data_IF_812136760817
#
_entry.id   IF_812136760817
#
_cell.length_a   1.000
_cell.length_b   1.000
_cell.length_c   1.000
_cell.angle_alpha   90.00
_cell.angle_beta   90.00
_cell.angle_gamma   90.00
#
_symmetry.space_group_name_H-M   'P 1'
#
loop_
_entity.id
_entity.type
_entity.pdbx_description
1 polymer ?
#
# COMPACT_ATOMS: atom_id res chain seq x y z
N UNK A 1 68.40 12.60 15.22
CA UNK A 1 66.90 11.52 15.45
C UNK A 1 65.83 13.16 14.99
N UNK A 2 65.23 13.31 14.45
CA UNK A 2 64.42 14.55 14.18
C UNK A 2 63.04 14.02 15.19
N UNK A 3 62.68 15.54 15.77
CA UNK A 3 61.30 14.70 16.93
C UNK A 3 60.26 15.08 16.40
N UNK A 4 59.29 14.20 16.68
CA UNK A 4 57.84 13.70 16.14
C UNK A 4 57.23 15.13 16.25
N UNK A 5 56.23 14.97 15.22
CA UNK A 5 55.35 16.67 14.77
C UNK A 5 54.98 16.72 15.74
N UNK A 6 54.03 15.90 16.57
CA UNK A 6 53.21 15.74 17.67
C UNK A 6 54.07 16.35 19.20
N UNK A 7 55.57 16.21 19.38
CA UNK A 7 56.16 16.59 20.34
C UNK A 7 56.47 17.65 20.01
N UNK A 8 56.72 18.38 19.00
CA UNK A 8 57.19 20.01 18.24
C UNK A 8 55.80 20.59 18.71
N UNK A 9 54.64 20.11 17.91
CA UNK A 9 53.51 20.94 17.77
C UNK A 9 53.32 20.89 19.87
N UNK A 10 53.32 20.38 20.77
CA UNK A 10 53.57 19.73 22.13
C UNK A 10 54.02 21.12 22.57
N UNK A 11 55.53 21.01 22.05
CA UNK A 11 56.56 21.98 22.42
C UNK A 11 56.34 23.34 21.89
N UNK A 12 55.38 23.52 20.52
CA UNK A 12 55.33 24.93 20.32
C UNK A 12 54.06 25.58 21.43
N UNK A 13 53.10 24.72 21.15
CA UNK A 13 51.87 24.82 22.09
C UNK A 13 52.53 25.27 23.75
N UNK A 14 53.15 24.79 24.12
CA UNK A 14 53.63 24.84 25.52
C UNK A 14 54.62 26.57 25.58
N UNK A 15 54.80 26.73 24.11
CA UNK A 15 55.89 27.91 24.20
C UNK A 15 55.10 28.98 23.72
N UNK A 16 54.06 28.84 23.14
CA UNK A 16 52.92 29.94 23.02
C UNK A 16 52.12 30.14 23.84
N UNK A 17 52.13 29.33 24.92
CA UNK A 17 51.44 29.58 26.47
C UNK A 17 52.27 30.36 27.30
N UNK A 18 54.17 30.09 27.18
CA UNK A 18 54.90 31.39 27.95
C UNK A 18 55.08 32.43 27.60
N UNK A 19 54.94 32.73 26.01
CA UNK A 19 55.00 33.74 25.37
C UNK A 19 53.79 34.84 26.26
N UNK A 20 52.78 34.11 26.69
CA UNK A 20 51.88 34.92 27.46
C UNK A 20 52.57 35.72 28.46
N UNK A 21 52.62 37.47 28.74
CA UNK A 21 53.27 38.11 29.89
C UNK A 21 52.53 37.90 30.30
N UNK A 22 53.14 37.33 31.57
CA UNK A 22 52.21 37.52 33.15
C UNK A 22 52.11 38.91 33.39
N UNK A 23 50.78 39.27 33.73
CA UNK A 23 50.35 40.35 34.14
C UNK A 23 50.78 41.00 35.35
N UNK A 24 51.78 41.70 35.29
CA UNK A 24 52.39 42.37 36.81
C UNK A 24 51.36 43.17 37.36
N UNK A 25 50.52 42.73 38.13
CA UNK A 25 49.82 43.13 39.22
C UNK A 25 50.65 43.42 40.44
N UNK A 26 50.08 45.42 40.30
CA UNK A 26 50.68 46.03 41.16
C UNK A 26 50.07 46.14 42.33
N UNK A 27 49.06 45.79 42.60
CA UNK A 27 47.68 45.40 43.79
C UNK A 27 47.55 44.22 43.24
N UNK A 28 48.47 43.36 44.36
CA UNK A 28 48.02 41.87 44.54
C UNK A 28 46.78 41.64 44.78
N UNK A 29 45.26 41.89 43.83
CA UNK A 29 44.26 41.68 44.89
C UNK A 29 43.77 39.83 44.69
N UNK A 30 43.95 39.17 45.70
CA UNK A 30 43.54 37.43 45.41
C UNK A 30 42.33 36.91 45.01
N UNK A 31 41.34 38.34 45.46
CA UNK A 31 39.91 38.17 45.52
C UNK A 31 39.41 38.20 43.99
N UNK A 32 40.28 39.09 43.03
CA UNK A 32 40.12 39.11 41.51
C UNK A 32 40.33 37.61 40.72
N UNK A 33 41.69 37.56 41.33
CA UNK A 33 42.77 36.15 40.52
C UNK A 33 41.17 34.98 41.31
N UNK A 34 41.09 34.47 42.48
CA UNK A 34 39.98 34.10 42.89
C UNK A 34 38.69 34.07 42.42
N UNK A 35 37.97 34.93 41.94
CA UNK A 35 37.11 34.63 41.03
C UNK A 35 36.84 34.99 39.62
N UNK A 36 38.13 34.82 38.91
CA UNK A 36 38.57 34.50 37.57
C UNK A 36 38.70 32.69 37.67
N UNK A 37 39.28 32.27 38.77
CA UNK A 37 39.83 30.79 38.89
C UNK A 37 38.32 30.11 39.08
N UNK A 38 37.33 30.57 40.50
CA UNK A 38 36.06 30.54 40.44
C UNK A 38 34.69 30.14 39.02
N UNK A 39 34.79 31.31 38.34
CA UNK A 39 34.31 31.55 37.06
C UNK A 39 35.06 30.39 35.98
N UNK A 40 35.91 30.25 36.02
CA UNK A 40 36.79 29.40 34.82
C UNK A 40 36.20 27.71 35.75
N UNK A 41 36.27 27.53 36.69
CA UNK A 41 35.75 26.68 37.69
C UNK A 41 34.45 25.70 37.57
N UNK A 42 33.64 26.77 37.18
CA UNK A 42 32.16 26.69 36.96
C UNK A 42 32.16 26.98 35.25
N UNK A 43 33.07 26.99 34.53
CA UNK A 43 32.88 26.89 32.89
C UNK A 43 32.99 25.68 32.71
N UNK A 44 34.40 24.82 33.32
CA UNK A 44 34.80 23.79 33.31
C UNK A 44 34.17 22.51 33.53
N UNK A 45 32.94 22.88 34.62
CA UNK A 45 31.91 21.85 35.16
C UNK A 45 30.99 22.20 34.53
N UNK A 46 30.65 22.88 33.79
CA UNK A 46 29.24 23.03 32.78
C UNK A 46 29.76 22.51 31.15
N UNK A 47 31.16 22.32 30.97
CA UNK A 47 31.53 21.82 29.79
C UNK A 47 31.29 20.17 30.01
N UNK A 48 31.66 19.63 31.27
CA UNK A 48 31.57 18.29 31.92
C UNK A 48 30.17 17.76 31.70
N UNK A 49 29.38 18.73 32.25
CA UNK A 49 28.50 18.38 32.33
C UNK A 49 27.32 18.03 30.82
N UNK A 50 27.80 19.09 29.58
CA UNK A 50 27.32 19.22 28.84
C UNK A 50 27.55 17.66 28.13
N UNK A 51 28.94 17.71 28.51
CA UNK A 51 29.62 16.29 27.57
C UNK A 51 29.19 14.80 27.88
N UNK A 52 28.77 15.01 29.55
CA UNK A 52 28.10 13.82 29.78
C UNK A 52 26.92 13.52 29.35
N UNK A 53 25.94 15.32 28.97
CA UNK A 53 24.65 14.83 27.77
C UNK A 53 24.99 14.61 26.82
N UNK A 54 25.80 14.50 25.92
CA UNK A 54 26.03 14.29 24.67
C UNK A 54 26.16 12.89 24.34
N UNK A 55 27.17 12.31 25.48
CA UNK A 55 27.21 10.94 25.42
C UNK A 55 25.74 10.14 25.74
N UNK A 56 25.37 10.97 26.53
CA UNK A 56 23.93 10.01 27.49
C UNK A 56 23.23 10.22 25.63
N UNK A 57 22.98 11.38 25.01
CA UNK A 57 22.18 11.25 23.80
C UNK A 57 22.82 10.32 22.82
N UNK A 58 24.12 10.40 22.53
CA UNK A 58 24.75 9.30 21.79
C UNK A 58 24.46 7.99 22.21
N UNK A 59 24.34 7.71 23.07
CA UNK A 59 24.39 6.07 23.95
C UNK A 59 22.17 6.08 23.55
N UNK A 60 21.78 6.91 23.71
CA UNK A 60 19.95 6.74 23.60
C UNK A 60 20.11 6.94 22.18
N UNK A 61 21.03 7.65 21.07
CA UNK A 61 20.80 7.09 19.25
C UNK A 61 21.12 5.91 18.97
N UNK A 62 22.25 5.56 19.73
CA UNK A 62 22.88 3.90 19.14
C UNK A 62 21.46 2.73 19.88
N UNK A 63 21.25 2.96 20.62
CA UNK A 63 19.92 2.03 21.07
C UNK A 63 18.70 2.53 20.16
N UNK A 64 18.59 3.58 19.75
CA UNK A 64 17.54 3.86 18.49
C UNK A 64 17.70 2.97 17.99
N UNK A 65 18.99 3.41 16.76
CA UNK A 65 19.62 3.07 15.80
C UNK A 65 19.18 1.36 15.84
N UNK A 66 19.51 0.64 17.19
CA UNK A 66 19.49 -0.48 17.21
C UNK A 66 17.89 -1.11 16.70
N UNK A 67 17.11 -0.58 17.90
CA UNK A 67 15.83 -0.46 17.46
C UNK A 67 15.42 -0.68 16.30
N UNK A 68 15.54 0.69 15.67
CA UNK A 68 15.68 0.74 13.91
C UNK A 68 15.90 -0.47 13.15
N UNK A 69 17.05 -0.89 13.33
CA UNK A 69 17.80 -1.96 13.00
C UNK A 69 16.75 -3.45 12.83
N UNK A 70 16.43 -3.48 14.23
CA UNK A 70 15.70 -4.58 14.96
C UNK A 70 14.06 -4.95 14.13
N UNK A 71 13.70 -3.57 13.97
CA UNK A 71 12.54 -3.94 13.47
C UNK A 71 12.60 -4.01 12.30
N UNK A 72 13.50 -3.50 11.09
CA UNK A 72 13.95 -3.17 9.81
C UNK A 72 14.25 -4.79 9.59
N UNK A 73 14.53 -5.49 10.48
CA UNK A 73 15.05 -7.12 10.72
C UNK A 73 13.94 -7.70 10.67
N UNK A 74 13.02 -7.36 11.57
CA UNK A 74 11.72 -8.28 11.99
C UNK A 74 10.65 -7.79 10.32
N UNK A 75 10.90 -6.75 10.08
CA UNK A 75 10.34 -6.46 8.88
C UNK A 75 10.79 -7.41 7.31
N UNK A 76 11.97 -7.20 7.48
CA UNK A 76 12.63 -8.18 6.34
C UNK A 76 12.59 -9.91 6.89
N UNK A 77 11.98 -10.08 7.83
CA UNK A 77 11.75 -11.38 8.57
C UNK A 77 9.99 -11.54 8.40
N UNK A 78 9.26 -10.83 8.15
CA UNK A 78 7.88 -11.38 7.90
C UNK A 78 7.84 -11.98 6.62
N UNK A 79 8.00 -13.11 6.49
CA UNK A 79 6.73 -13.64 5.10
C UNK A 79 5.45 -12.91 5.17
N UNK A 80 4.79 -11.79 5.11
CA UNK A 80 3.88 -10.95 4.76
C UNK A 80 3.24 -11.81 3.89
N UNK A 81 2.65 -13.26 4.63
CA UNK A 81 1.88 -14.61 3.68
C UNK A 81 1.42 -13.64 1.89
N UNK A 82 1.82 -13.69 1.16
CA UNK A 82 1.23 -12.64 0.15
C UNK A 82 -0.14 -12.66 0.13
N UNK A 83 -0.52 -11.19 -0.42
CA UNK A 83 -2.03 -11.41 -0.42
C UNK A 83 -2.10 -11.63 -1.59
N UNK A 84 -3.21 -13.04 -1.50
CA UNK A 84 -3.21 -14.00 -3.22
C UNK A 84 -4.60 -13.15 -3.78
N UNK A 85 -5.26 -12.66 -2.54
CA UNK A 85 -6.95 -12.28 -3.37
C UNK A 85 -7.05 -11.47 -2.90
N UNK A 86 -7.90 -9.86 -3.51
CA UNK A 86 -8.71 -9.03 -3.03
C UNK A 86 -9.92 -9.13 -2.95
N UNK A 87 -10.48 -8.49 -1.59
CA UNK A 87 -12.21 -8.43 -1.84
C UNK A 87 -12.56 -7.34 -2.72
N UNK A 88 -13.61 -7.89 -4.15
CA UNK A 88 -14.13 -6.49 -4.81
C UNK A 88 -14.80 -5.08 -3.97
N UNK A 89 -15.12 -5.38 -2.80
CA UNK A 89 -15.47 -4.42 -2.24
C UNK A 89 -14.73 -4.32 -0.90
N UNK A 90 -15.21 -3.22 0.42
CA UNK A 90 -14.05 -3.39 1.31
C UNK A 90 -15.09 -4.15 3.20
N UNK A 91 -14.39 -5.53 3.05
CA UNK A 91 -14.83 -6.31 4.12
C UNK A 91 -14.01 -6.20 5.26
N UNK A 92 -14.85 -6.16 6.63
CA UNK A 92 -13.85 -6.58 7.80
C UNK A 92 -14.19 -7.77 7.59
N UNK A 93 -15.37 -8.35 7.43
CA UNK A 93 -16.20 -9.67 8.18
C UNK A 93 -15.44 -11.02 7.54
N UNK A 94 -14.26 -11.08 6.94
CA UNK A 94 -13.87 -11.97 6.24
C UNK A 94 -13.13 -13.15 7.84
N UNK A 95 -14.34 -14.13 7.96
CA UNK A 95 -13.06 -14.92 9.24
C UNK A 95 -12.40 -16.07 8.70
N UNK A 96 -11.18 -16.84 8.88
CA UNK A 96 -10.36 -17.18 8.92
C UNK A 96 -10.81 -18.66 8.79
N UNK A 97 -11.11 -19.53 8.09
CA UNK A 97 -11.52 -21.06 7.99
C UNK A 97 -12.88 -20.83 7.21
N UNK A 98 -13.35 -19.53 6.55
CA UNK A 98 -14.81 -19.71 6.15
C UNK A 98 -14.60 -19.97 4.85
N UNK A 99 -15.74 -20.55 3.92
CA UNK A 99 -15.67 -20.37 2.77
C UNK A 99 -16.08 -19.05 2.26
N UNK A 100 -15.76 -18.62 1.17
CA UNK A 100 -15.83 -17.06 0.19
C UNK A 100 -16.02 -17.69 -1.02
N UNK A 101 -17.10 -17.11 -1.18
CA UNK A 101 -17.37 -16.77 -2.98
C UNK A 101 -16.42 -15.76 -3.46
N UNK A 102 -15.82 -16.46 -4.77
CA UNK A 102 -15.19 -15.62 -5.84
C UNK A 102 -15.69 -15.20 -7.32
N UNK A 103 -14.58 -14.53 -7.93
CA UNK A 103 -15.39 -13.71 -8.70
C UNK A 103 -14.16 -14.28 -10.10
N UNK A 104 -14.31 -15.48 -10.57
CA UNK A 104 -13.14 -15.15 -11.54
C UNK A 104 -13.51 -14.68 -12.40
N UNK A 105 -12.58 -13.65 -13.40
CA UNK A 105 -12.59 -12.69 -14.52
C UNK A 105 -12.36 -14.04 -15.53
N UNK A 106 -13.01 -13.67 -16.72
CA UNK A 106 -12.52 -14.65 -17.60
C UNK A 106 -11.35 -14.20 -18.24
N UNK A 107 -10.42 -15.38 -18.48
CA UNK A 107 -9.54 -14.37 -19.36
C UNK A 107 -8.30 -13.27 -18.95
N UNK A 108 -8.70 -12.94 -17.70
CA UNK A 108 -7.58 -11.83 -17.39
C UNK A 108 -6.24 -12.99 -16.72
N UNK A 109 -6.19 -13.77 -17.93
CA UNK A 109 -4.53 -14.53 -17.44
C UNK A 109 -3.48 -13.60 -18.27
N UNK A 110 -3.38 -12.67 -17.59
CA UNK A 110 -1.77 -12.13 -18.33
C UNK A 110 -0.40 -13.02 -17.45
N UNK A 111 -0.26 -14.01 -19.03
CA UNK A 111 0.55 -15.49 -18.85
C UNK A 111 1.68 -14.43 -18.47
N UNK A 112 2.52 -12.86 -19.23
CA UNK A 112 3.58 -12.58 -18.02
C UNK A 112 3.39 -11.41 -17.18
N UNK A 113 1.94 -11.72 -16.14
CA UNK A 113 1.78 -11.54 -15.02
C UNK A 113 2.50 -12.83 -13.87
N UNK A 114 3.99 -12.93 -14.09
CA UNK A 114 5.00 -13.66 -13.26
C UNK A 114 5.01 -12.61 -11.54
N UNK A 115 3.64 -13.43 -11.08
CA UNK A 115 3.52 -13.12 -9.67
C UNK A 115 5.01 -12.72 -9.26
N UNK A 116 4.90 -11.57 -8.62
CA UNK A 116 6.82 -11.21 -7.54
C UNK A 116 6.36 -10.08 -7.13
N UNK A 117 5.51 -10.49 -5.47
CA UNK A 117 5.40 -9.70 -4.54
C UNK A 117 5.21 -8.26 -4.40
N UNK A 118 4.39 -7.62 -5.21
CA UNK A 118 4.11 -6.56 -5.72
C UNK A 118 3.60 -5.76 -4.18
N UNK A 119 3.83 -3.73 -4.08
CA UNK A 119 3.77 -3.23 -3.08
C UNK A 119 2.67 -2.55 -3.08
N UNK A 120 1.68 -3.21 -1.92
CA UNK A 120 1.14 -1.98 -2.33
C UNK A 120 0.81 -0.80 -0.52
N UNK A 121 0.06 0.09 -0.82
CA UNK A 121 -0.17 0.90 0.32
C UNK A 121 -1.58 1.44 0.40
N UNK A 122 -2.16 0.26 1.61
CA UNK A 122 -3.67 0.46 1.96
C UNK A 122 -3.50 1.47 3.28
N UNK A 123 -5.11 1.84 3.46
CA UNK A 123 -5.22 3.06 4.21
C UNK A 123 -4.55 4.35 3.99
N UNK A 124 -4.14 4.48 2.98
CA UNK A 124 -3.42 5.64 2.77
C UNK A 124 -3.74 7.03 3.07
N UNK A 125 -3.36 7.72 3.66
CA UNK A 125 -4.05 9.01 4.54
C UNK A 125 -4.42 8.72 5.64
N UNK A 126 -4.50 7.66 6.43
CA UNK A 126 -4.99 6.82 7.75
C UNK A 126 -4.09 7.05 8.61
N UNK A 127 -3.92 7.02 10.22
CA UNK A 127 -3.67 6.25 11.10
C UNK A 127 -3.20 4.75 11.11
N UNK A 128 -3.78 4.16 9.86
CA UNK A 128 -3.44 2.84 9.94
C UNK A 128 -3.12 2.18 8.52
N UNK A 129 -2.11 3.26 7.78
CA UNK A 129 -1.19 3.11 6.80
C UNK A 129 -0.71 2.12 6.93
N UNK A 130 -0.16 1.08 5.94
CA UNK A 130 0.68 -0.40 5.81
C UNK A 130 0.94 -0.34 4.52
N UNK A 131 2.12 -1.41 4.35
CA UNK A 131 2.29 -1.80 3.04
C UNK A 131 2.12 -3.16 3.26
N UNK A 132 1.71 -3.85 2.10
CA UNK A 132 1.29 -5.09 1.91
C UNK A 132 2.28 -5.78 0.24
N UNK A 133 2.60 -7.00 0.53
CA UNK A 133 2.92 -7.93 -0.48
C UNK A 133 1.56 -8.67 -1.37
N UNK A 134 1.80 -8.54 -2.53
CA UNK A 134 0.47 -9.28 -2.79
C UNK A 134 0.91 -9.90 -4.00
N UNK A 135 0.23 -11.10 -4.58
CA UNK A 135 0.59 -11.64 -5.83
C UNK A 135 -0.76 -11.30 -6.42
N UNK A 136 -0.37 -11.07 -7.96
CA UNK A 136 -2.16 -10.88 -8.58
C UNK A 136 -2.46 -11.98 -9.61
N UNK A 137 -3.68 -12.60 -8.76
CA UNK A 137 -4.67 -13.55 -9.39
C UNK A 137 -5.39 -12.48 -10.37
N UNK A 138 -6.52 -13.12 -11.12
CA UNK A 138 -7.28 -13.18 -11.88
C UNK A 138 -9.01 -13.26 -11.03
N UNK A 139 -8.71 -13.23 -9.91
CA UNK A 139 -9.89 -13.97 -9.00
C UNK A 139 -10.12 -12.56 -7.80
N UNK A 140 -11.28 -11.60 -8.04
CA UNK A 140 -11.35 -11.38 -6.68
C UNK A 140 -12.33 -12.21 -5.34
N UNK A 141 -11.97 -11.84 -3.98
CA UNK A 141 -13.10 -12.37 -3.04
C UNK A 141 -14.77 -11.36 -3.38
N UNK A 142 -16.01 -12.18 -3.49
CA UNK A 142 -17.37 -11.93 -3.70
C UNK A 142 -17.50 -11.56 -2.18
N UNK A 143 -17.66 -10.91 -1.41
CA UNK A 143 -18.08 -10.69 -0.10
C UNK A 143 -19.57 -10.44 0.44
N UNK A 144 -20.02 -10.19 -0.69
CA UNK A 144 -21.86 -10.32 -0.82
C UNK A 144 -22.71 -11.18 -1.46
N UNK A 145 -21.80 -12.43 -1.65
CA UNK A 145 -22.59 -13.60 -2.08
C UNK A 145 -23.44 -14.30 -0.64
N UNK A 146 -23.37 -14.32 0.38
CA UNK A 146 -24.70 -14.92 1.31
C UNK A 146 -25.86 -14.42 1.72
N UNK A 147 -26.18 -13.26 0.66
CA UNK A 147 -27.73 -12.62 1.21
C UNK A 147 -28.89 -13.51 0.17
N UNK A 148 -28.38 -13.85 -0.68
CA UNK A 148 -29.83 -14.55 -1.73
C UNK A 148 -29.29 -15.01 -3.23
N UNK A 149 -29.61 -15.97 -3.07
CA UNK A 149 -28.98 -17.25 -4.59
C UNK A 149 -27.52 -17.12 -4.95
N UNK A 150 -26.97 -18.08 -5.65
CA UNK A 150 -26.03 -18.48 -6.27
C UNK A 150 -26.30 -18.18 -7.12
N UNK A 151 -25.95 -16.83 -7.41
CA UNK A 151 -25.99 -15.33 -8.55
C UNK A 151 -24.67 -15.96 -9.51
N UNK A 152 -24.02 -16.42 -9.23
CA UNK A 152 -22.81 -16.83 -10.34
C UNK A 152 -22.45 -18.45 -10.37
N UNK A 153 -22.31 -19.20 -11.25
CA UNK A 153 -22.17 -20.57 -11.67
C UNK A 153 -20.97 -20.94 -10.78
N UNK A 154 -21.44 -22.10 -10.70
CA UNK A 154 -20.67 -23.21 -9.82
C UNK A 154 -19.15 -23.64 -10.86
N UNK A 155 -18.04 -23.58 -10.28
CA UNK A 155 -16.94 -24.15 -11.16
C UNK A 155 -17.00 -25.53 -10.96
N UNK A 156 -16.76 -26.45 -11.82
CA UNK A 156 -16.95 -27.83 -11.90
C UNK A 156 -15.61 -28.41 -12.12
N UNK A 157 -15.57 -29.65 -12.02
CA UNK A 157 -14.01 -30.11 -12.07
C UNK A 157 -14.54 -31.45 -13.99
N UNK A 158 -13.52 -30.99 -14.90
CA UNK A 158 -13.93 -31.61 -15.71
C UNK A 158 -13.96 -33.44 -16.13
N UNK A 159 -13.26 -33.82 -14.52
CA UNK A 159 -13.58 -35.14 -14.54
C UNK A 159 -14.60 -35.84 -13.89
N UNK A 160 -15.10 -34.83 -13.49
CA UNK A 160 -16.93 -35.27 -12.44
C UNK A 160 -17.73 -34.64 -13.78
N UNK A 161 -17.69 -34.51 -15.09
CA UNK A 161 -18.29 -34.11 -16.08
C UNK A 161 -17.82 -35.26 -17.63
N UNK A 162 -19.18 -35.86 -18.19
CA UNK A 162 -19.15 -36.30 -19.16
C UNK A 162 -18.44 -35.96 -20.53
N UNK A 163 -17.66 -36.27 -21.69
CA UNK A 163 -16.68 -36.02 -22.31
C UNK A 163 -17.69 -35.04 -23.60
N UNK A 164 -18.53 -35.01 -23.35
CA UNK A 164 -19.75 -34.58 -24.17
C UNK A 164 -20.14 -33.52 -23.57
N UNK A 165 -20.11 -33.12 -22.52
CA UNK A 165 -20.29 -32.32 -21.63
C UNK A 165 -19.06 -31.05 -21.41
N UNK A 166 -18.18 -31.66 -21.27
CA UNK A 166 -16.44 -30.84 -21.49
C UNK A 166 -16.36 -30.42 -22.26
N UNK A 167 -16.68 -31.15 -23.83
CA UNK A 167 -16.70 -31.13 -25.05
C UNK A 167 -17.41 -29.54 -25.82
N UNK A 168 -18.92 -29.47 -25.43
CA UNK A 168 -19.70 -28.33 -25.31
C UNK A 168 -19.15 -27.45 -24.21
N UNK A 169 -19.05 -27.15 -23.39
CA UNK A 169 -18.67 -26.49 -22.40
C UNK A 169 -17.40 -25.40 -22.84
N UNK A 170 -16.12 -26.39 -23.27
CA UNK A 170 -14.94 -25.43 -23.88
C UNK A 170 -15.45 -24.96 -24.74
N UNK A 171 -16.23 -25.43 -26.00
CA UNK A 171 -16.32 -25.15 -27.23
C UNK A 171 -17.19 -23.91 -27.64
N UNK A 172 -18.33 -23.48 -26.34
CA UNK A 172 -19.09 -22.55 -26.69
C UNK A 172 -18.53 -21.49 -25.36
N UNK A 173 -17.12 -21.37 -24.71
CA UNK A 173 -16.78 -20.51 -23.91
C UNK A 173 -16.37 -19.14 -24.36
N UNK A 174 -15.54 -19.25 -25.48
CA UNK A 174 -15.14 -18.26 -26.33
C UNK A 174 -16.28 -17.12 -26.57
N UNK A 175 -17.50 -17.37 -27.08
CA UNK A 175 -18.64 -16.99 -27.15
C UNK A 175 -19.53 -16.47 -26.46
N UNK A 176 -19.80 -17.76 -25.05
CA UNK A 176 -19.94 -16.96 -23.95
C UNK A 176 -19.64 -16.21 -23.07
N UNK A 177 -17.61 -16.09 -23.00
CA UNK A 177 -17.17 -14.65 -22.82
C UNK A 177 -17.81 -13.41 -22.87
N UNK A 178 -17.53 -13.73 -24.43
CA UNK A 178 -17.55 -12.51 -25.53
C UNK A 178 -19.13 -11.84 -25.42
N UNK A 179 -20.26 -12.85 -25.60
CA UNK A 179 -21.64 -12.40 -25.51
C UNK A 179 -22.25 -12.64 -24.65
N UNK A 180 -21.85 -13.12 -23.68
CA UNK A 180 -22.50 -13.09 -21.87
C UNK A 180 -21.52 -12.70 -21.09
N UNK A 181 -20.85 -11.84 -20.75
CA UNK A 181 -20.24 -11.27 -20.13
C UNK A 181 -20.70 -11.59 -17.93
N UNK A 182 -19.93 -12.13 -17.34
CA UNK A 182 -20.56 -11.99 -15.93
C UNK A 182 -19.35 -10.89 -15.32
N UNK A 183 -18.31 -10.90 -15.34
CA UNK A 183 -17.26 -10.13 -15.08
C UNK A 183 -16.22 -8.93 -15.97
N UNK A 184 -15.51 -8.24 -15.96
CA UNK A 184 -14.54 -7.90 -16.48
C UNK A 184 -13.68 -6.78 -15.64
N UNK A 185 -12.10 -6.65 -15.97
CA UNK A 185 -11.23 -5.37 -15.14
C UNK A 185 -11.45 -4.23 -16.17
N UNK A 186 -11.45 -3.08 -15.41
CA UNK A 186 -11.14 -1.90 -15.96
C UNK A 186 -10.57 -0.68 -15.23
N UNK A 187 -10.37 0.54 -15.82
CA UNK A 187 -9.97 1.70 -15.62
C UNK A 187 -10.89 2.74 -15.10
N UNK A 188 -11.20 3.26 -14.24
CA UNK A 188 -12.22 4.68 -14.41
C UNK A 188 -11.28 6.19 -15.25
N UNK A 189 -11.95 6.36 -16.10
CA UNK A 189 -11.09 7.54 -17.03
C UNK A 189 -12.11 8.75 -16.77
N UNK A 190 -12.47 8.61 -15.70
CA UNK A 190 -13.50 10.12 -15.21
C UNK A 190 -12.44 10.98 -14.99
N UNK A 191 -12.72 12.13 -14.79
CA UNK A 191 -11.64 13.18 -14.27
C UNK A 191 -12.60 13.83 -12.89
N UNK A 192 -13.51 13.25 -12.33
CA UNK A 192 -14.29 13.52 -11.33
C UNK A 192 -13.16 13.75 -10.47
N UNK A 193 -13.09 14.62 -8.94
CA UNK A 193 -12.69 14.17 -7.97
C UNK A 193 -13.34 13.30 -7.36
N UNK A 194 -14.55 13.07 -7.40
CA UNK A 194 -15.56 11.65 -6.97
C UNK A 194 -16.50 11.67 -7.90
N UNK A 195 -16.99 10.10 -7.53
CA UNK A 195 -18.51 10.07 -8.56
C UNK A 195 -19.67 10.10 -7.56
N UNK A 196 -19.37 10.77 -6.45
CA UNK A 196 -20.53 11.08 -5.08
C UNK A 196 -21.88 11.79 -5.98
N UNK A 197 -21.96 12.37 -6.85
CA UNK A 197 -22.90 13.67 -7.08
C UNK A 197 -24.12 12.40 -8.43
N UNK A 198 -23.62 11.63 -9.26
CA UNK A 198 -23.86 11.17 -10.45
C UNK A 198 -24.06 9.54 -10.09
N UNK A 199 -22.51 8.65 -9.55
CA UNK A 199 -22.56 7.61 -9.20
C UNK A 199 -22.67 6.81 -10.68
N UNK A 200 -22.47 7.19 -11.71
CA UNK A 200 -22.16 6.58 -12.82
C UNK A 200 -20.72 7.19 -13.35
N UNK A 201 -20.05 6.68 -14.37
CA UNK A 201 -18.63 6.43 -14.62
C UNK A 201 -18.57 6.28 -15.93
N UNK A 202 -17.40 6.37 -16.71
CA UNK A 202 -16.38 5.94 -17.94
C UNK A 202 -15.64 4.83 -17.90
N UNK A 203 -16.03 3.55 -18.35
CA UNK A 203 -14.60 2.48 -17.56
C UNK A 203 -13.85 2.17 -18.95
N UNK A 204 -12.70 2.57 -19.28
CA UNK A 204 -11.55 1.54 -19.89
C UNK A 204 -11.63 0.03 -19.57
N UNK A 205 -12.72 -0.96 -20.39
CA UNK A 205 -12.04 -1.82 -19.89
C UNK A 205 -10.31 -2.81 -20.34
N UNK A 206 -10.32 -3.10 -19.71
CA UNK A 206 -8.87 -3.87 -19.67
C UNK A 206 -8.65 -5.28 -20.95
N UNK A 207 -7.99 -5.36 -21.82
CA UNK A 207 -7.57 -6.03 -22.85
C UNK A 207 -8.08 -7.86 -22.65
N UNK A 208 -8.99 -8.54 -23.18
CA UNK A 208 -9.25 -9.58 -22.73
C UNK A 208 -9.29 -10.17 -23.69
N UNK A 209 -8.40 -11.66 -24.27
CA UNK A 209 -8.51 -12.34 -25.47
C UNK A 209 -8.56 -13.79 -24.73
N UNK A 210 -9.81 -14.71 -25.00
CA UNK A 210 -10.07 -15.88 -24.82
C UNK A 210 -8.90 -17.14 -24.88
N UNK A 211 -9.15 -17.88 -23.54
CA UNK A 211 -8.10 -18.72 -23.36
C UNK A 211 -7.62 -19.78 -24.36
N UNK A 212 -8.92 -20.12 -25.15
CA UNK A 212 -8.81 -20.95 -26.15
C UNK A 212 -8.31 -20.48 -27.83
N UNK A 213 -8.77 -19.44 -27.76
CA UNK A 213 -8.36 -18.44 -29.08
C UNK A 213 -8.05 -17.43 -29.15
N UNK A 214 -7.14 -16.77 -29.50
CA UNK A 214 -6.62 -14.90 -29.17
C UNK A 214 -8.13 -14.12 -29.71
N UNK A 215 -9.23 -14.56 -29.38
CA UNK A 215 -10.57 -14.12 -29.93
C UNK A 215 -10.70 -12.95 -29.02
N UNK A 216 -10.38 -11.78 -29.11
CA UNK A 216 -10.60 -10.49 -27.98
C UNK A 216 -12.36 -10.78 -27.70
N UNK A 217 -12.45 -10.60 -26.59
CA UNK A 217 -13.70 -10.94 -25.70
C UNK A 217 -14.47 -9.64 -25.17
N UNK A 218 -13.72 -8.40 -25.54
CA UNK A 218 -14.56 -7.21 -24.68
C UNK A 218 -15.53 -7.11 -26.36
N UNK A 219 -16.50 -6.84 -26.10
CA UNK A 219 -17.15 -5.72 -27.16
C UNK A 219 -17.29 -4.70 -27.79
N UNK A 220 -16.63 -3.63 -26.74
CA UNK A 220 -16.09 -2.52 -27.28
C UNK A 220 -14.76 -2.16 -25.55
N UNK A 221 -14.14 -1.33 -26.24
CA UNK A 221 -13.18 -1.04 -25.22
C UNK A 221 -13.85 0.06 -24.08
N UNK A 222 -14.41 0.95 -24.31
CA UNK A 222 -14.96 1.90 -23.71
C UNK A 222 -16.46 1.61 -23.05
N UNK A 223 -16.82 2.32 -21.85
CA UNK A 223 -18.64 1.86 -21.29
C UNK A 223 -18.53 3.34 -21.00
N UNK A 224 -19.71 3.42 -21.49
CA UNK A 224 -19.67 5.01 -21.07
C UNK A 224 -21.25 4.91 -19.78
N UNK A 225 -21.29 5.79 -19.30
CA UNK A 225 -22.44 5.80 -18.08
C UNK A 225 -22.77 4.84 -17.38
N UNK A 226 -22.01 3.83 -16.84
CA UNK A 226 -21.67 2.75 -16.08
C UNK A 226 -21.96 2.91 -14.66
N UNK A 227 -23.31 2.47 -14.31
CA UNK A 227 -23.40 2.84 -12.79
C UNK A 227 -22.24 1.87 -11.48
N UNK A 228 -22.10 2.95 -10.53
CA UNK A 228 -21.29 2.56 -9.56
C UNK A 228 -22.49 1.91 -8.35
N UNK A 229 -22.28 1.10 -8.12
CA UNK A 229 -22.83 -0.04 -7.13
C UNK A 229 -21.90 -0.48 -5.77
N UNK A 230 -21.41 0.15 -4.87
CA UNK A 230 -20.21 0.23 -3.83
C UNK A 230 -20.84 0.58 -2.35
N UNK A 231 -22.46 -0.28 -1.82
CA UNK A 231 -22.96 0.10 -1.04
C UNK A 231 -21.84 -0.06 0.33
N UNK A 232 -22.26 0.97 1.45
CA UNK A 232 -23.29 2.26 0.70
C UNK A 232 -22.85 3.46 0.17
N UNK A 233 -21.63 3.72 0.01
CA UNK A 233 -20.99 5.21 -0.57
C UNK A 233 -21.08 5.46 -1.80
N UNK A 234 -21.35 3.96 -2.75
CA UNK A 234 -21.37 4.26 -4.36
C UNK A 234 -20.13 5.01 -4.81
N UNK A 235 -20.48 5.57 -5.82
CA UNK A 235 -19.00 6.14 -6.38
C UNK A 235 -18.34 7.71 -5.77
N UNK A 236 -18.96 7.43 -4.54
CA UNK A 236 -18.02 8.54 -3.38
C UNK A 236 -16.61 8.18 -3.17
N UNK A 237 -16.05 6.91 -3.14
CA UNK A 237 -14.74 6.61 -3.09
C UNK A 237 -13.91 5.81 -3.78
N UNK A 238 -14.78 6.16 -5.35
CA UNK A 238 -13.71 6.40 -6.54
C UNK A 238 -13.06 7.52 -7.40
N UNK A 239 -11.93 7.47 -7.79
CA UNK A 239 -11.40 8.21 -8.63
C UNK A 239 -11.06 8.09 -9.34
N UNK A 240 -10.48 9.11 -10.66
CA UNK A 240 -9.72 8.57 -11.81
C UNK A 240 -8.17 7.43 -11.62
N UNK A 241 -8.61 6.63 -12.59
CA UNK A 241 -7.59 5.82 -12.83
C UNK A 241 -7.37 4.49 -11.65
N UNK A 242 -8.61 4.53 -11.27
CA UNK A 242 -8.90 3.51 -10.02
C UNK A 242 -9.12 2.50 -11.14
N UNK A 243 -8.04 1.14 -10.79
CA UNK A 243 -9.11 -0.34 -11.42
C UNK A 243 -9.65 -0.85 -10.31
N UNK A 244 -10.91 -1.53 -11.20
CA UNK A 244 -12.45 -1.60 -10.49
C UNK A 244 -12.88 -3.15 -11.60
N UNK A 245 -13.60 -3.82 -10.72
CA UNK A 245 -14.06 -4.73 -11.48
C UNK A 245 -15.89 -4.36 -11.94
N UNK A 246 -16.04 -4.72 -12.93
CA UNK A 246 -17.36 -4.60 -13.69
C UNK A 246 -18.24 -6.11 -13.84
N UNK A 247 -19.32 -5.89 -13.27
CA UNK A 247 -20.17 -6.78 -13.57
C UNK A 247 -21.20 -6.60 -14.58
N UNK A 248 -21.39 -7.70 -15.39
CA UNK A 248 -22.26 -7.74 -16.62
C UNK A 248 -23.46 -8.59 -16.09
N UNK A 249 -24.33 -7.97 -15.78
CA UNK A 249 -25.54 -8.79 -15.05
C UNK A 249 -26.98 -8.88 -16.14
N UNK A 250 -27.16 -9.73 -16.73
CA UNK A 250 -28.72 -9.54 -17.23
C UNK A 250 -29.90 -9.72 -16.04
N UNK A 251 -30.42 -8.63 -16.02
CA UNK A 251 -31.85 -8.35 -15.58
C UNK A 251 -33.43 -9.45 -15.98
N UNK A 252 -33.51 -9.96 -15.55
CA UNK A 252 -34.82 -10.71 -15.59
C UNK A 252 -35.60 -9.79 -16.46
N UNK A 253 -35.49 -10.59 -18.07
CA UNK A 253 -36.86 -10.11 -18.51
C UNK A 253 -36.26 -9.23 -19.79
N UNK A 254 -34.67 -8.82 -19.68
CA UNK A 254 -33.96 -8.33 -20.48
C UNK A 254 -32.78 -9.27 -21.15
N UNK A 255 -32.93 -8.99 -22.60
CA UNK A 255 -31.35 -9.91 -23.54
C UNK A 255 -30.21 -9.28 -23.55
N UNK A 256 -30.05 -8.41 -22.88
CA UNK A 256 -28.70 -7.42 -23.05
C UNK A 256 -27.75 -7.04 -21.50
N UNK A 257 -27.04 -7.64 -21.26
CA UNK A 257 -26.37 -7.25 -20.16
C UNK A 257 -25.97 -5.78 -19.81
N UNK A 258 -25.99 -5.48 -18.30
CA UNK A 258 -26.05 -4.36 -18.16
C UNK A 258 -24.56 -3.79 -17.26
N UNK A 259 -23.85 -3.41 -17.91
CA UNK A 259 -22.21 -3.00 -17.02
C UNK A 259 -22.87 -2.48 -15.69
N UNK A 260 -22.08 -2.85 -14.39
CA UNK A 260 -22.09 -2.42 -13.42
C UNK A 260 -20.78 -2.46 -12.50
N UNK A 261 -20.44 -0.73 -12.13
CA UNK A 261 -19.15 -1.32 -11.01
C UNK A 261 -19.62 -1.93 -10.06
N UNK A 262 -19.26 -2.39 -9.66
CA UNK A 262 -19.33 -3.36 -8.10
C UNK A 262 -18.22 -3.55 -7.04
N UNK A 263 -17.11 -2.92 -7.57
CA UNK A 263 -16.21 -3.10 -6.32
C UNK A 263 -14.77 -2.40 -7.39
N UNK A 264 -13.64 -2.49 -6.31
CA UNK A 264 -12.21 -2.51 -6.41
C UNK A 264 -11.57 -3.87 -6.94
N UNK A 265 -10.58 -4.11 -8.48
CA UNK A 265 -10.09 -4.87 -7.97
C UNK A 265 -8.87 -5.11 -7.52
N UNK A 266 -8.14 -4.20 -6.15
CA UNK A 266 -7.33 -4.61 -5.86
C UNK A 266 -7.73 -3.14 -4.66
N UNK A 267 -7.00 -3.38 -3.44
CA UNK A 267 -7.29 -2.16 -2.42
C UNK A 267 -8.71 -1.48 -2.16
N UNK A 268 -9.38 -2.42 -2.10
CA UNK A 268 -10.93 -1.29 -1.72
C UNK A 268 -10.69 -0.79 -0.48
N UNK A 269 -11.22 0.45 -0.76
CA UNK A 269 -11.55 1.41 0.02
C UNK A 269 -12.67 1.12 1.01
N UNK A 270 -12.62 1.90 2.32
CA UNK A 270 -13.96 2.10 3.14
C UNK A 270 -14.39 3.29 2.95
N UNK A 271 -15.63 3.01 3.03
CA UNK A 271 -17.10 4.40 2.79
C UNK A 271 -16.69 4.84 4.26
N UNK A 272 -16.54 6.32 3.65
CA UNK A 272 -16.35 7.45 5.46
C UNK A 272 -17.86 7.16 6.30
N UNK A 273 -17.32 7.71 7.51
CA UNK A 273 -18.44 6.72 8.64
C UNK A 273 -19.63 8.02 8.60
N UNK A 274 -19.43 9.21 7.86
CA UNK A 274 -20.39 10.22 7.62
C UNK A 274 -21.28 10.04 6.74
N UNK A 275 -21.22 9.18 5.76
CA UNK A 275 -22.01 9.26 4.28
C UNK A 275 -23.54 8.43 4.82
N UNK A 276 -24.15 9.10 4.11
CA UNK A 276 -25.90 8.70 4.67
C UNK A 276 -26.56 8.75 3.00
N UNK A 277 -26.62 6.99 2.40
CA UNK A 277 -27.61 7.57 1.31
C UNK A 277 -28.41 8.79 0.45
N UNK A 278 -28.23 10.20 0.03
CA UNK A 278 -29.43 11.07 -0.67
C UNK A 278 -30.04 10.30 -1.46
N UNK A 279 -31.37 9.65 -0.97
CA UNK A 279 -31.98 9.13 -2.29
C UNK A 279 -32.57 10.29 -3.41
#
# INVERSE_FOLDING_TARGET
MSQSPVSQAAEETQASLNKIPLPTIETFEPDQLAAAAAAYAVAVRKVQAADREIERMQLDQLDRQKRIAQLDALLAAIPGDPIYLWCANYSQGLAVGQEYWTLEIPDYWNKDAVIKGQLATIFEGTPEVRYVIYDEYPVNIAPYGAGGAALNGTLQYSEAMTAAAVFYNAAMEPSHAKWRPHWRYGTLLTENETHAATQHCTVQLDPAASRMDALNINQGTVLENVLINYPSCNGRVFYKDDAVVVQFATPVGQDVPVPTVIGFRREPRQCPPSWIQIA
#
